data_IF_032248284230
#
_entry.id   IF_032248284230
#
_cell.length_a   1.000
_cell.length_b   1.000
_cell.length_c   1.000
_cell.angle_alpha   90.00
_cell.angle_beta   90.00
_cell.angle_gamma   90.00
#
_symmetry.space_group_name_H-M   'P 1'
#
loop_
_entity.id
_entity.type
_entity.pdbx_description
1 polymer ?
#
# COMPACT_ATOMS: atom_id res chain seq x y z
N UNK A 1 -28.05 -8.28 -20.07
CA UNK A 1 -27.78 -6.99 -19.19
C UNK A 1 -27.02 -6.43 -18.18
N UNK A 2 -27.68 -6.99 -16.97
CA UNK A 2 -26.94 -6.70 -15.66
C UNK A 2 -25.90 -7.14 -15.57
N UNK A 3 -25.00 -8.31 -15.87
CA UNK A 3 -24.26 -8.73 -15.98
C UNK A 3 -23.03 -8.33 -16.56
N UNK A 4 -23.89 -7.46 -17.74
CA UNK A 4 -22.61 -6.65 -18.48
C UNK A 4 -22.43 -5.30 -17.55
N UNK A 5 -23.45 -4.62 -17.22
CA UNK A 5 -23.17 -3.34 -16.54
C UNK A 5 -22.30 -3.64 -15.42
N UNK A 6 -22.29 -4.94 -14.24
CA UNK A 6 -21.38 -5.11 -13.46
C UNK A 6 -19.85 -5.37 -13.67
N UNK A 7 -19.76 -5.88 -15.05
CA UNK A 7 -18.44 -6.50 -15.81
C UNK A 7 -18.20 -5.15 -15.92
N UNK A 8 -18.21 -4.27 -16.71
CA UNK A 8 -17.80 -2.99 -17.01
C UNK A 8 -16.96 -2.00 -15.93
N UNK A 9 -18.70 -2.16 -14.78
CA UNK A 9 -18.15 -1.06 -13.65
C UNK A 9 -17.09 -1.79 -13.20
N UNK A 10 -16.55 -3.07 -12.85
CA UNK A 10 -15.30 -4.07 -12.55
C UNK A 10 -13.99 -3.34 -12.90
N UNK A 11 -14.29 -3.42 -14.45
CA UNK A 11 -12.89 -3.37 -15.08
C UNK A 11 -12.58 -1.56 -15.66
N UNK A 12 -13.62 -0.62 -15.07
CA UNK A 12 -13.27 1.06 -14.87
C UNK A 12 -12.89 1.12 -13.69
N UNK A 13 -13.27 0.22 -12.54
CA UNK A 13 -12.53 0.58 -10.90
C UNK A 13 -11.03 0.05 -10.90
N UNK A 14 -10.89 -1.34 -12.00
CA UNK A 14 -9.44 -1.51 -11.65
C UNK A 14 -8.83 -0.97 -12.54
N UNK A 15 -9.06 -0.15 -13.71
CA UNK A 15 -8.44 0.70 -14.83
C UNK A 15 -7.96 2.00 -14.05
N UNK A 16 -8.95 2.33 -12.93
CA UNK A 16 -9.01 3.95 -12.36
C UNK A 16 -7.91 3.37 -10.89
N UNK A 17 -7.84 2.50 -10.81
CA UNK A 17 -7.56 1.77 -9.44
C UNK A 17 -5.79 2.18 -10.11
N UNK A 18 -5.24 1.78 -11.00
CA UNK A 18 -3.90 1.75 -11.56
C UNK A 18 -2.56 1.00 -11.03
N UNK A 19 -3.42 -0.16 -10.89
CA UNK A 19 -2.04 -1.36 -9.70
C UNK A 19 -1.23 -1.13 -10.99
N UNK A 20 0.03 -1.58 -10.38
CA UNK A 20 1.57 -2.01 -10.70
C UNK A 20 1.43 -3.69 -11.14
N UNK A 21 0.46 -4.29 -10.38
CA UNK A 21 0.43 -5.48 -10.90
C UNK A 21 -1.12 -5.85 -10.57
N UNK A 22 -1.83 -5.98 -12.35
CA UNK A 22 -3.11 -5.26 -12.92
C UNK A 22 -3.58 -7.54 -12.36
N UNK A 23 -3.07 -8.12 -12.26
CA UNK A 23 -2.91 -9.63 -12.39
C UNK A 23 -3.06 -10.36 -11.23
N UNK A 24 -2.42 -9.21 -10.64
CA UNK A 24 -2.88 -9.75 -8.68
C UNK A 24 -3.86 -10.66 -8.24
N UNK A 25 -3.47 -12.00 -7.88
CA UNK A 25 -4.88 -12.54 -7.39
C UNK A 25 -4.54 -13.21 -5.59
N UNK A 26 -5.22 -13.28 -4.95
CA UNK A 26 -4.96 -13.99 -3.29
C UNK A 26 -4.92 -14.84 -3.66
N UNK A 27 -5.58 -15.76 -4.45
CA UNK A 27 -5.35 -17.50 -4.32
C UNK A 27 -4.20 -17.71 -4.89
N UNK A 28 -2.89 -16.83 -5.65
CA UNK A 28 -2.08 -16.68 -6.41
C UNK A 28 -0.97 -16.74 -5.33
N UNK A 29 -0.67 -16.36 -4.44
CA UNK A 29 0.00 -16.14 -3.43
C UNK A 29 0.89 -17.30 -2.61
N UNK A 30 1.93 -18.24 -2.99
CA UNK A 30 2.26 -19.12 -2.39
C UNK A 30 3.10 -18.63 -1.09
N UNK A 31 2.57 -19.57 0.11
CA UNK A 31 2.18 -20.04 1.02
C UNK A 31 3.95 -20.82 1.19
N UNK A 32 4.36 -21.65 -0.04
CA UNK A 32 5.20 -23.00 0.42
C UNK A 32 6.72 -22.10 -0.41
N UNK A 33 6.87 -20.65 -0.54
CA UNK A 33 8.03 -19.79 -1.15
C UNK A 33 9.01 -19.36 -0.16
N UNK A 34 9.04 -20.43 1.31
CA UNK A 34 10.48 -20.17 2.32
C UNK A 34 9.74 -18.68 2.62
N UNK A 35 8.91 -17.93 2.72
CA UNK A 35 8.42 -16.94 3.39
C UNK A 35 7.27 -17.48 4.71
N UNK A 36 7.54 -16.84 5.86
CA UNK A 36 6.64 -16.43 6.98
C UNK A 36 5.57 -15.77 6.65
N UNK A 37 4.37 -16.56 6.05
CA UNK A 37 3.10 -15.93 6.12
C UNK A 37 1.89 -16.70 6.38
N UNK A 38 0.72 -15.56 7.45
CA UNK A 38 0.01 -16.37 7.82
C UNK A 38 -1.52 -15.94 7.02
N UNK A 39 -1.44 -17.20 6.38
CA UNK A 39 -2.70 -17.65 5.35
C UNK A 39 -3.92 -17.07 6.03
N UNK A 40 -4.88 -17.57 6.92
CA UNK A 40 -6.06 -17.14 7.95
C UNK A 40 -5.93 -16.04 7.98
N UNK A 41 -5.21 -14.66 8.49
CA UNK A 41 -4.76 -13.50 8.39
C UNK A 41 -5.21 -12.95 6.93
N UNK A 42 -4.51 -13.37 5.99
CA UNK A 42 -4.77 -12.87 4.62
C UNK A 42 -6.40 -13.31 4.09
N UNK A 43 -6.82 -14.16 4.15
CA UNK A 43 -8.17 -14.67 3.71
C UNK A 43 -9.15 -13.92 4.28
N UNK A 44 -8.80 -13.75 5.63
CA UNK A 44 -9.94 -12.71 6.40
C UNK A 44 -9.90 -11.36 5.75
N UNK A 45 -8.89 -10.98 5.63
CA UNK A 45 -8.32 -9.44 4.98
C UNK A 45 -9.44 -9.35 3.64
N UNK A 46 -8.99 -10.49 3.25
CA UNK A 46 -9.81 -10.64 1.37
C UNK A 46 -10.77 -10.70 1.28
N UNK A 47 -11.83 -10.57 2.75
CA UNK A 47 -12.90 -10.11 2.99
C UNK A 47 -13.43 -8.90 3.17
N UNK A 48 -12.33 -7.71 2.87
CA UNK A 48 -12.38 -6.30 2.78
C UNK A 48 -13.08 -5.84 4.39
N UNK A 49 -13.10 -6.60 5.17
CA UNK A 49 -14.02 -6.20 6.36
C UNK A 49 -13.13 -4.92 6.76
N UNK A 50 -12.08 -4.76 6.53
CA UNK A 50 -11.30 -3.65 7.30
C UNK A 50 -11.54 -2.77 6.42
N UNK A 51 -11.75 -2.39 5.42
CA UNK A 51 -12.27 -1.08 4.22
C UNK A 51 -13.43 -0.77 5.22
N UNK A 52 -14.82 -1.89 6.03
CA UNK A 52 -15.57 -1.16 6.25
C UNK A 52 -15.42 -0.52 7.88
N UNK A 53 -14.44 -0.80 7.87
CA UNK A 53 -13.97 -0.63 9.57
C UNK A 53 -12.80 0.22 9.53
N UNK A 54 -12.55 0.98 8.14
CA UNK A 54 -11.61 2.35 8.11
C UNK A 54 -10.48 1.87 8.83
N UNK A 55 -9.78 0.28 9.45
CA UNK A 55 -8.92 0.30 9.74
C UNK A 55 -7.43 0.25 8.62
N UNK A 56 -6.06 0.46 8.91
CA UNK A 56 -5.17 0.64 7.95
C UNK A 56 -4.90 -1.07 7.96
N UNK A 57 -3.72 -1.27 6.99
CA UNK A 57 -2.79 -2.83 6.87
C UNK A 57 -1.70 -1.85 6.33
N UNK A 58 -0.67 -2.62 6.99
CA UNK A 58 0.65 -2.84 6.99
C UNK A 58 1.25 -4.42 6.20
N UNK A 59 1.68 -4.07 5.42
CA UNK A 59 2.56 -4.95 4.41
C UNK A 59 4.29 -4.83 4.43
N UNK A 60 5.28 -5.11 5.86
CA UNK A 60 6.31 -4.89 5.91
C UNK A 60 7.27 -6.24 5.42
N UNK A 61 8.95 -5.64 4.71
CA UNK A 61 9.22 -6.87 4.44
C UNK A 61 10.51 -6.23 3.73
N UNK A 62 11.40 -7.47 3.06
CA UNK A 62 12.69 -6.89 2.51
C UNK A 62 12.05 -6.42 1.09
N UNK A 63 13.44 -5.73 -0.06
CA UNK A 63 12.64 -5.75 -1.02
C UNK A 63 12.64 -6.95 -1.80
N UNK A 64 11.77 -7.23 -2.78
CA UNK A 64 11.57 -8.10 -3.64
C UNK A 64 10.69 -8.98 -2.76
N UNK A 65 10.19 -9.17 -1.53
CA UNK A 65 9.37 -10.44 -0.50
C UNK A 65 8.11 -10.36 -1.20
N UNK A 66 7.72 -9.16 -2.18
CA UNK A 66 6.37 -9.57 -2.66
C UNK A 66 5.26 -8.72 -2.02
N UNK A 67 5.71 -7.74 -1.56
CA UNK A 67 4.71 -6.45 -0.76
C UNK A 67 3.58 -5.96 -1.72
N UNK A 68 4.52 -5.55 -2.88
CA UNK A 68 3.51 -4.85 -3.92
C UNK A 68 2.52 -5.78 -4.44
N UNK A 69 2.93 -7.07 -4.72
CA UNK A 69 1.76 -8.03 -5.43
C UNK A 69 1.09 -8.41 -4.37
N UNK A 70 0.97 -8.24 -2.85
CA UNK A 70 0.07 -8.57 -2.01
C UNK A 70 -0.70 -7.55 -2.01
N UNK A 71 -0.57 -6.24 -2.10
CA UNK A 71 -1.10 -5.17 -1.93
C UNK A 71 -1.95 -4.91 -3.01
N UNK A 72 -1.79 -5.01 -4.08
CA UNK A 72 -2.30 -5.50 -5.75
C UNK A 72 -3.47 -5.97 -5.12
N UNK A 73 -3.25 -7.34 -5.11
CA UNK A 73 -4.04 -8.18 -4.64
C UNK A 73 -5.37 -7.81 -3.72
N UNK A 74 -4.93 -7.54 -2.67
CA UNK A 74 -5.93 -6.86 -2.00
C UNK A 74 -6.75 -5.84 -2.61
N UNK A 75 -6.24 -4.80 -4.21
CA UNK A 75 -6.80 -3.35 -4.37
C UNK A 75 -7.54 -4.46 -5.48
N UNK A 76 -7.35 -5.59 -6.02
CA UNK A 76 -8.48 -6.30 -6.89
C UNK A 76 -9.36 -7.13 -5.70
N UNK A 77 -9.51 -7.57 -4.82
CA UNK A 77 -10.68 -7.80 -3.94
C UNK A 77 -11.43 -6.41 -3.75
N UNK A 78 -11.14 -5.71 -3.45
CA UNK A 78 -11.60 -4.72 -2.97
C UNK A 78 -12.26 -3.90 -3.74
N UNK A 79 -11.60 -4.42 -5.66
CA UNK A 79 -12.63 -3.68 -6.80
C UNK A 79 -13.37 -4.50 -7.04
N UNK A 80 -13.01 -5.84 -6.69
CA UNK A 80 -14.52 -7.06 -7.01
C UNK A 80 -15.66 -6.67 -6.13
N UNK A 81 -15.47 -6.39 -4.81
CA UNK A 81 -16.17 -5.69 -4.43
C UNK A 81 -16.76 -4.30 -4.42
N UNK A 82 -16.55 -3.51 -5.82
CA UNK A 82 -17.26 -2.32 -5.63
C UNK A 82 -16.06 -1.27 -4.61
N UNK A 83 -15.39 -1.21 -4.14
CA UNK A 83 -14.80 -0.42 -3.55
C UNK A 83 -14.01 0.26 -4.30
N UNK A 84 -13.86 2.11 -4.33
CA UNK A 84 -12.69 2.56 -4.99
C UNK A 84 -11.62 2.58 -4.34
N UNK A 85 -10.71 1.98 -5.41
CA UNK A 85 -9.01 2.14 -4.83
C UNK A 85 -8.71 2.64 -6.03
N UNK A 86 -7.13 3.46 -5.10
CA UNK A 86 -6.00 3.72 -5.66
C UNK A 86 -5.03 3.30 -5.23
N UNK A 87 -4.05 3.30 -6.50
CA UNK A 87 -2.58 1.96 -5.75
C UNK A 87 -1.85 3.54 -6.45
N UNK A 88 -0.95 3.75 -5.59
CA UNK A 88 0.51 4.92 -5.83
C UNK A 88 1.70 4.62 -5.30
N UNK A 89 2.33 5.06 -5.78
CA UNK A 89 4.14 4.96 -5.06
C UNK A 89 3.90 6.67 -4.24
N UNK A 90 4.59 6.54 -3.04
CA UNK A 90 4.36 7.43 -1.91
C UNK A 90 5.40 8.81 -2.58
N UNK A 91 6.65 8.26 -2.87
CA UNK A 91 7.35 9.20 -3.64
C UNK A 91 6.50 10.33 -5.38
N UNK A 92 6.06 9.10 -6.05
CA UNK A 92 5.34 9.76 -7.03
C UNK A 92 3.76 10.39 -6.30
N UNK A 93 3.34 10.20 -5.24
CA UNK A 93 2.40 10.87 -5.14
C UNK A 93 2.61 12.37 -4.36
N UNK A 94 3.97 11.96 -3.56
CA UNK A 94 4.41 13.81 -3.23
C UNK A 94 5.19 14.51 -4.22
N UNK A 95 5.55 14.22 -5.71
CA UNK A 95 5.96 14.86 -6.67
C UNK A 95 4.31 15.31 -7.49
N UNK A 96 3.35 14.33 -7.26
CA UNK A 96 2.00 15.44 -7.93
C UNK A 96 1.33 16.17 -6.95
N UNK A 97 1.76 16.46 -5.60
CA UNK A 97 1.27 16.94 -5.01
C UNK A 97 1.89 18.53 -4.74
N UNK A 98 3.58 17.96 -5.29
CA UNK A 98 4.46 19.73 -5.71
C UNK A 98 4.33 20.42 -6.96
N UNK A 99 3.99 19.48 -7.63
CA UNK A 99 3.91 19.98 -9.25
C UNK A 99 2.07 21.05 -8.79
N UNK A 100 1.24 20.60 -8.04
CA UNK A 100 0.06 20.70 -8.18
C UNK A 100 -0.02 22.07 -7.34
N UNK A 101 0.72 22.58 -6.46
CA UNK A 101 0.92 24.03 -5.81
C UNK A 101 1.12 24.41 -6.78
N UNK A 102 1.80 24.84 -7.61
CA UNK A 102 2.62 25.59 -8.78
C UNK A 102 1.27 25.74 -9.83
N UNK A 103 0.51 25.24 -9.91
CA UNK A 103 -0.26 25.10 -10.83
C UNK A 103 -1.73 25.74 -10.31
N UNK A 104 -1.78 25.96 -8.96
CA UNK A 104 -3.28 25.96 -8.28
C UNK A 104 -4.50 24.96 -8.12
N UNK A 105 -4.09 23.61 -8.42
CA UNK A 105 -4.32 22.48 -8.33
C UNK A 105 -4.92 21.53 -6.99
N UNK A 106 -3.80 21.76 -6.12
CA UNK A 106 -3.13 21.03 -5.03
C UNK A 106 -4.34 20.39 -4.51
N UNK A 107 -5.61 20.75 -4.06
CA UNK A 107 -7.01 20.29 -3.72
C UNK A 107 -7.52 19.71 -4.64
N UNK A 108 -7.27 19.68 -5.78
CA UNK A 108 -7.96 18.73 -6.73
C UNK A 108 -6.89 17.25 -7.00
N UNK A 109 -5.75 17.41 -6.92
CA UNK A 109 -4.65 16.71 -6.74
C UNK A 109 -4.79 15.26 -5.27
N UNK A 110 -5.05 16.41 -4.34
CA UNK A 110 -5.07 15.49 -3.29
C UNK A 110 -6.35 14.82 -3.30
N UNK A 111 -7.51 15.15 -3.40
CA UNK A 111 -8.95 15.03 -3.72
C UNK A 111 -8.63 12.97 -4.26
N UNK A 112 -7.79 12.92 -5.27
CA UNK A 112 -7.57 11.64 -6.09
C UNK A 112 -6.94 10.84 -5.36
N UNK A 113 -6.21 11.00 -3.77
CA UNK A 113 -5.47 10.20 -2.99
C UNK A 113 -7.06 10.11 -1.53
N UNK A 114 -7.21 11.19 -1.73
CA UNK A 114 -8.45 11.17 -0.39
C UNK A 114 -9.82 10.71 -0.75
N UNK A 115 -10.25 10.47 -1.80
CA UNK A 115 -11.76 10.32 -1.85
C UNK A 115 -11.62 8.57 -2.36
N UNK A 116 -10.74 7.77 -2.84
CA UNK A 116 -10.80 6.20 -2.74
C UNK A 116 -11.22 5.64 -1.30
N UNK A 117 -11.92 4.60 -1.35
CA UNK A 117 -12.23 4.02 -0.03
C UNK A 117 -10.97 3.06 0.56
N UNK A 118 -10.38 2.53 -0.63
CA UNK A 118 -8.97 2.11 -0.60
C UNK A 118 -7.82 2.90 -1.31
N UNK A 119 -6.92 3.27 -0.21
CA UNK A 119 -5.66 3.75 -1.21
C UNK A 119 -4.47 2.58 -0.76
N UNK A 120 -3.54 2.43 -1.65
CA UNK A 120 -2.27 1.78 -1.46
C UNK A 120 -1.10 2.76 -1.94
N UNK A 121 -0.16 2.53 -0.83
CA UNK A 121 0.67 3.99 -0.71
C UNK A 121 2.15 2.75 -0.56
N UNK A 122 2.53 2.52 -1.86
CA UNK A 122 3.76 1.66 -1.93
C UNK A 122 5.16 2.62 -1.89
N UNK A 123 5.93 1.76 -1.38
CA UNK A 123 7.45 2.18 -1.03
C UNK A 123 7.27 3.48 0.06
N UNK A 124 6.17 3.10 1.09
CA UNK A 124 5.75 3.89 2.10
C UNK A 124 7.58 4.02 2.79
N UNK A 125 7.74 5.43 3.05
CA UNK A 125 8.69 5.91 4.13
C UNK A 125 10.57 4.94 3.38
N UNK A 126 10.28 4.87 2.15
CA UNK A 126 11.76 4.46 1.66
C UNK A 126 12.76 5.13 1.96
N UNK A 127 12.25 6.53 1.35
CA UNK A 127 13.43 8.00 1.52
C UNK A 127 12.94 8.53 2.66
N UNK A 128 13.76 9.05 3.04
CA UNK A 128 13.16 10.03 4.04
C UNK A 128 12.69 11.60 3.50
N UNK A 129 11.24 12.00 3.69
CA UNK A 129 10.45 12.97 3.26
C UNK A 129 10.99 14.19 3.93
N UNK A 130 11.07 15.11 3.08
CA UNK A 130 11.66 16.69 3.50
C UNK A 130 10.46 17.46 4.16
N UNK A 131 10.78 18.50 4.88
CA UNK A 131 9.53 19.14 6.20
C UNK A 131 8.22 19.21 5.08
N UNK A 132 8.47 19.62 4.05
CA UNK A 132 6.80 19.84 3.39
C UNK A 132 6.12 18.69 2.61
N UNK A 133 6.76 17.56 2.35
CA UNK A 133 6.33 16.20 2.34
C UNK A 133 5.67 15.71 3.43
N UNK A 134 6.72 16.35 4.42
CA UNK A 134 5.93 15.63 5.83
C UNK A 134 4.55 16.57 5.88
N UNK A 135 4.67 17.46 5.68
CA UNK A 135 3.02 17.85 5.69
C UNK A 135 2.01 17.76 4.61
N UNK A 136 2.69 17.34 3.57
CA UNK A 136 1.93 16.67 2.70
C UNK A 136 1.37 15.52 3.32
N UNK A 137 1.99 14.46 3.60
CA UNK A 137 1.49 13.34 4.70
C UNK A 137 0.69 13.76 5.46
N UNK A 138 0.79 14.52 6.50
CA UNK A 138 -0.10 14.52 7.23
C UNK A 138 -1.18 14.78 7.25
N UNK A 139 -1.45 16.14 6.05
CA UNK A 139 -3.17 16.14 5.40
C UNK A 139 -3.37 15.09 4.85
N UNK A 140 -2.95 14.40 3.78
CA UNK A 140 -3.63 13.25 3.26
C UNK A 140 -4.20 12.11 4.40
N UNK A 141 -2.93 11.60 5.16
CA UNK A 141 -3.77 10.92 6.34
C UNK A 141 -4.71 11.65 7.21
N UNK A 142 -4.45 12.66 7.75
CA UNK A 142 -5.75 13.34 8.42
C UNK A 142 -7.43 13.06 7.96
N UNK A 143 -7.27 13.73 6.86
CA UNK A 143 -8.09 13.69 5.52
C UNK A 143 -9.06 12.13 5.41
N UNK A 144 -7.89 11.34 5.52
CA UNK A 144 -8.14 9.76 5.59
C UNK A 144 -9.07 9.31 7.04
N UNK A 145 -8.24 9.74 7.96
CA UNK A 145 -8.48 8.72 9.41
C UNK A 145 -10.34 9.28 9.35
N UNK A 146 -10.43 7.22 9.84
CA UNK A 146 -11.54 6.82 10.31
C UNK A 146 -12.76 7.29 9.15
N UNK A 147 -12.69 7.80 7.59
CA UNK A 147 -13.25 7.29 6.67
C UNK A 147 -12.78 6.25 5.82
N UNK A 148 -11.50 5.52 5.75
CA UNK A 148 -11.22 4.62 4.59
C UNK A 148 -10.25 4.52 5.04
N UNK A 149 -10.02 3.58 4.49
CA UNK A 149 -8.20 2.61 4.47
C UNK A 149 -7.40 2.87 3.76
N UNK A 150 -6.30 2.41 4.62
CA UNK A 150 -4.57 2.60 3.83
C UNK A 150 -3.94 1.43 3.83
N UNK A 151 -3.68 1.18 2.87
CA UNK A 151 -2.64 -0.34 2.67
C UNK A 151 -0.90 0.62 2.61
N UNK A 152 -0.33 0.45 3.56
CA UNK A 152 1.07 0.93 3.64
C UNK A 152 2.10 -0.22 3.22
N UNK A 153 3.12 -0.66 1.70
CA UNK A 153 3.87 -1.52 1.70
C UNK A 153 5.03 -0.80 2.39
N UNK A 154 5.97 -1.15 2.86
CA UNK A 154 7.20 -0.54 3.55
C UNK A 154 8.26 -1.92 3.85
N UNK A 155 9.67 -1.56 3.34
CA UNK A 155 11.10 -1.98 3.99
C UNK A 155 11.05 -1.81 5.25
N UNK A 156 10.79 -0.92 6.12
CA UNK A 156 11.05 -0.64 7.59
C UNK A 156 9.57 -1.36 8.18
N UNK A 157 10.01 -1.72 9.41
CA UNK A 157 8.86 -2.02 10.33
C UNK A 157 8.18 -0.59 11.05
N UNK A 158 7.24 -0.76 11.26
CA UNK A 158 6.37 0.79 12.34
C UNK A 158 7.35 1.11 13.23
N UNK A 159 8.51 0.45 13.86
CA UNK A 159 8.96 0.91 14.87
C UNK A 159 10.26 1.91 14.01
N UNK A 160 11.09 1.45 12.62
CA UNK A 160 11.93 2.62 12.32
C UNK A 160 11.21 3.80 11.88
N UNK A 161 9.88 4.02 11.33
CA UNK A 161 9.12 4.73 10.69
C UNK A 161 8.98 6.07 11.18
N UNK A 162 9.27 6.48 12.66
CA UNK A 162 9.81 7.77 13.64
C UNK A 162 11.08 8.18 12.86
N UNK A 163 12.07 7.21 12.86
CA UNK A 163 13.54 7.38 12.22
C UNK A 163 13.13 8.22 11.04
N UNK A 164 12.53 7.55 10.05
CA UNK A 164 12.64 8.15 8.39
C UNK A 164 11.64 9.24 8.59
N UNK A 165 10.54 10.12 9.41
CA UNK A 165 9.55 10.86 9.56
C UNK A 165 10.71 11.99 9.97
N UNK A 166 11.83 12.20 10.78
CA UNK A 166 12.67 12.96 11.11
C UNK A 166 12.83 12.97 12.34
N UNK A 167 12.86 11.35 12.96
CA UNK A 167 13.54 11.31 14.58
C UNK A 167 12.74 12.14 15.65
N UNK A 168 13.44 12.20 16.63
CA UNK A 168 13.17 13.05 17.92
C UNK A 168 12.85 14.69 17.89
N UNK A 169 11.82 15.23 18.35
CA UNK A 169 11.75 16.36 18.41
C UNK A 169 10.65 17.01 17.60
N UNK A 170 10.57 16.31 16.02
CA UNK A 170 9.43 15.96 15.09
C UNK A 170 8.21 16.20 15.57
N UNK A 171 7.29 17.07 15.62
CA UNK A 171 6.17 16.47 16.23
C UNK A 171 5.07 15.93 14.55
N UNK A 172 5.59 16.22 13.82
CA UNK A 172 4.95 16.00 12.66
C UNK A 172 5.10 14.32 12.53
N UNK A 173 6.37 13.44 12.81
CA UNK A 173 6.65 12.48 12.90
C UNK A 173 5.35 11.62 14.12
N UNK A 174 5.38 12.35 15.32
CA UNK A 174 4.21 11.84 16.43
C UNK A 174 3.01 12.02 15.94
N UNK A 175 2.32 13.35 15.15
CA UNK A 175 1.35 12.95 14.58
C UNK A 175 1.20 12.18 13.77
N UNK A 176 1.79 11.65 12.57
CA UNK A 176 1.65 10.66 11.68
C UNK A 176 1.13 9.85 12.22
N UNK A 177 2.44 9.50 12.51
CA UNK A 177 2.15 7.60 13.66
C UNK A 177 1.08 7.54 14.27
N UNK A 178 0.71 8.38 14.90
CA UNK A 178 -0.96 8.25 15.94
C UNK A 178 -1.93 8.53 14.80
N UNK A 179 -2.04 8.63 13.70
CA UNK A 179 -3.49 8.39 12.50
C UNK A 179 -3.40 7.04 11.69
N UNK A 180 -2.13 6.19 11.98
CA UNK A 180 -1.62 5.46 10.78
C UNK A 180 -1.69 4.21 11.95
N UNK A 181 -1.04 3.85 13.41
CA UNK A 181 -0.68 2.99 13.96
C UNK A 181 -1.69 2.22 14.74
N UNK A 182 -2.25 3.17 15.30
CA UNK A 182 -3.58 2.37 16.20
C UNK A 182 -4.78 1.59 15.21
N UNK A 183 -5.06 0.44 15.85
CA UNK A 183 -5.75 -0.19 14.72
C UNK A 183 -5.49 -1.08 13.33
N UNK A 184 -4.24 -1.17 13.37
CA UNK A 184 -3.59 -1.57 11.79
C UNK A 184 -3.77 -2.92 12.28
N UNK A 185 -4.07 -3.62 11.02
CA UNK A 185 -3.61 -4.94 10.92
C UNK A 185 -2.37 -5.43 10.33
N UNK A 186 -1.02 -6.44 10.36
CA UNK A 186 -0.19 -5.87 9.94
C UNK A 186 0.68 -7.96 9.79
N UNK A 187 0.93 -7.37 8.55
CA UNK A 187 1.69 -8.75 7.47
C UNK A 187 2.73 -8.24 7.65
N UNK A 188 3.23 -8.77 8.02
CA UNK A 188 5.35 -8.89 8.22
C UNK A 188 5.55 -10.26 7.01
N UNK A 189 6.29 -9.62 5.77
CA UNK A 189 6.66 -11.02 5.00
C UNK A 189 7.94 -11.39 5.26
N UNK A 190 8.60 -12.09 6.70
CA UNK A 190 9.57 -12.76 6.65
C UNK A 190 10.09 -13.58 6.20
N UNK A 191 11.54 -14.21 5.62
CA UNK A 191 12.14 -15.46 5.08
C UNK A 191 12.34 -16.16 6.18
N UNK A 192 11.57 -17.52 5.95
CA UNK A 192 11.60 -18.18 7.01
C UNK A 192 13.39 -18.96 7.54
N UNK A 193 14.00 -19.41 6.84
CA UNK A 193 15.57 -19.25 6.98
C UNK A 193 16.32 -17.69 6.45
N UNK A 194 16.75 -17.19 7.67
CA UNK A 194 17.37 -15.65 7.19
C UNK A 194 18.64 -15.55 6.54
N UNK A 195 18.94 -17.00 6.04
CA UNK A 195 20.60 -17.52 5.60
C UNK A 195 20.06 -17.59 3.84
N UNK A 196 18.95 -17.63 3.63
CA UNK A 196 18.24 -18.21 2.15
C UNK A 196 17.57 -17.22 2.48
N UNK A 197 17.56 -15.40 2.00
CA UNK A 197 16.68 -14.65 1.71
C UNK A 197 16.85 -14.59 0.30
N UNK A 198 15.50 -15.41 -0.72
CA UNK A 198 15.78 -15.42 -2.25
C UNK A 198 14.61 -14.42 -2.25
N UNK A 199 14.82 -13.61 -3.12
CA UNK A 199 13.77 -12.64 -3.53
C UNK A 199 12.47 -13.56 -4.15
N UNK A 200 11.28 -12.81 -4.40
CA UNK A 200 9.82 -13.47 -5.09
C UNK A 200 10.51 -13.12 -6.68
N UNK A 201 10.64 -12.60 -7.04
CA UNK A 201 11.51 -12.12 -8.20
C UNK A 201 12.00 -13.70 -8.97
N UNK A 202 12.83 -14.02 -8.34
CA UNK A 202 14.04 -15.38 -8.01
C UNK A 202 13.11 -16.65 -7.90
N UNK A 203 11.74 -16.54 -7.18
CA UNK A 203 11.48 -17.36 -6.99
C UNK A 203 10.45 -17.89 -8.29
N UNK A 204 10.53 -16.83 -8.97
CA UNK A 204 8.89 -17.58 -10.06
C UNK A 204 10.08 -16.83 -11.06
N UNK A 205 11.26 -16.85 -11.29
CA UNK A 205 11.90 -17.32 -12.52
C UNK A 205 12.51 -15.49 -13.35
N UNK A 206 11.52 -14.39 -12.72
CA UNK A 206 11.71 -13.44 -13.30
C UNK A 206 13.04 -12.53 -13.41
N UNK A 207 13.61 -12.60 -12.61
CA UNK A 207 15.29 -12.37 -12.17
C UNK A 207 16.06 -13.23 -13.55
N UNK A 208 16.47 -12.25 -14.45
CA UNK A 208 17.46 -13.18 -15.47
C UNK A 208 18.66 -12.88 -14.74
N UNK A 209 19.31 -13.98 -14.40
CA UNK A 209 20.59 -14.04 -13.62
C UNK A 209 21.56 -13.38 -14.79
N UNK A 210 22.30 -12.49 -14.66
CA UNK A 210 23.09 -11.80 -15.38
C UNK A 210 24.02 -13.03 -15.24
N UNK A 211 23.92 -13.86 -16.58
CA UNK A 211 24.55 -14.83 -17.15
C UNK A 211 25.76 -13.95 -17.76
N UNK A 212 27.05 -14.35 -17.02
CA UNK A 212 28.50 -13.46 -17.56
C UNK A 212 28.87 -14.13 -19.11
#
# INVERSE_FOLDING_TARGET
EYNSRKNNRLKRLIKQAGFEQSDAMIMDINYTSGRKLNKELIHRLATCEYITEHRNLFITGATGSGKTYMACAFGMEACKQYYTTKYVRLPDLLLDLEMARNDRSYRRVLSKYTNPMLLILDEWLLLKPTENERKDIFELLSLRRKRSSTIFCAQYKPEGWYEQLGGDGNPLADAILDRIVHDAYKINIEPIDQTKDISMREVYGLDKKLSE
#
